data_IF_049841759848
#
_entry.id   IF_049841759848
#
_cell.length_a   1.000
_cell.length_b   1.000
_cell.length_c   1.000
_cell.angle_alpha   90.00
_cell.angle_beta   90.00
_cell.angle_gamma   90.00
#
_symmetry.space_group_name_H-M   'P 1'
#
loop_
_entity.id
_entity.type
_entity.pdbx_description
1 polymer ?
#
# COMPACT_ATOMS: atom_id res chain seq x y z
N UNK A 1 5.30 -2.16 0.24
CA UNK A 1 4.23 -1.12 1.47
C UNK A 1 3.08 -1.35 1.14
N UNK A 2 1.57 -1.70 1.57
CA UNK A 2 0.57 -1.74 1.10
C UNK A 2 -0.20 -1.11 2.45
N UNK A 3 -1.49 0.06 2.14
CA UNK A 3 -1.76 1.01 2.93
C UNK A 3 -3.19 0.46 3.17
N UNK A 4 -3.54 0.13 4.29
CA UNK A 4 -5.35 -0.88 4.38
C UNK A 4 -5.99 0.75 4.11
N UNK A 5 -7.25 0.24 3.03
CA UNK A 5 -7.92 1.69 2.83
C UNK A 5 -9.01 2.06 4.22
N UNK A 6 -9.22 1.17 4.88
CA UNK A 6 -9.88 1.51 6.09
C UNK A 6 -9.29 2.41 7.40
N UNK A 7 -8.56 1.29 7.97
CA UNK A 7 -8.00 1.63 9.04
C UNK A 7 -6.71 2.35 9.17
N UNK A 8 -6.09 2.43 7.68
CA UNK A 8 -4.35 3.21 7.36
C UNK A 8 -3.10 1.81 7.75
N UNK A 9 -3.76 1.37 8.10
CA UNK A 9 -2.28 0.13 8.56
C UNK A 9 -1.27 -0.07 7.66
N UNK A 10 -0.23 0.76 7.31
CA UNK A 10 0.95 -0.44 6.44
C UNK A 10 1.38 -1.69 6.86
N UNK A 11 1.25 -2.86 5.83
CA UNK A 11 1.77 -4.10 6.08
C UNK A 11 2.83 -4.21 4.86
N UNK A 12 3.83 -4.95 5.19
CA UNK A 12 4.99 -5.26 4.43
C UNK A 12 4.42 -6.05 3.33
N UNK A 13 3.97 -7.09 3.88
CA UNK A 13 3.95 -8.44 3.16
C UNK A 13 2.41 -8.70 3.36
N UNK A 14 1.95 -9.56 2.57
CA UNK A 14 0.72 -9.99 2.60
C UNK A 14 0.77 -11.40 2.08
N UNK A 15 0.83 -12.38 3.18
CA UNK A 15 1.55 -13.75 2.78
C UNK A 15 0.75 -14.65 2.31
N UNK A 16 -0.71 -14.96 1.94
CA UNK A 16 -1.73 -15.74 1.32
C UNK A 16 -3.28 -14.77 1.15
N UNK A 17 -3.53 -14.04 2.03
CA UNK A 17 -4.58 -13.37 2.01
C UNK A 17 -5.02 -11.87 1.49
N UNK A 18 -5.40 -11.15 0.94
CA UNK A 18 -5.83 -9.97 0.78
C UNK A 18 -6.92 -9.34 1.76
N UNK A 19 -6.06 -10.02 3.23
CA UNK A 19 -7.03 -8.95 4.36
C UNK A 19 -6.02 -8.06 4.91
N UNK A 20 -6.39 -6.85 5.23
CA UNK A 20 -5.63 -6.00 6.16
C UNK A 20 -5.45 -6.60 8.05
N UNK A 21 -4.69 -7.11 8.55
CA UNK A 21 -4.64 -7.90 9.95
C UNK A 21 -5.56 -7.59 11.53
N UNK A 22 -5.57 -6.08 10.72
CA UNK A 22 -6.25 -5.25 11.72
C UNK A 22 -7.54 -5.03 11.85
N UNK A 23 -8.19 -4.95 10.73
CA UNK A 23 -9.69 -4.60 10.46
C UNK A 23 -10.27 -5.88 9.56
N UNK A 24 -9.55 -6.73 9.03
CA UNK A 24 -9.97 -7.73 8.25
C UNK A 24 -10.65 -7.05 6.65
N UNK A 25 -9.97 -5.79 6.63
CA UNK A 25 -10.73 -5.27 4.94
C UNK A 25 -10.19 -5.76 3.99
N UNK A 26 -10.97 -6.26 2.77
CA UNK A 26 -10.12 -6.68 1.67
C UNK A 26 -9.37 -5.76 0.55
N UNK A 27 -9.38 -4.32 0.94
CA UNK A 27 -8.88 -3.17 -0.01
C UNK A 27 -7.78 -2.68 0.52
N UNK A 28 -6.48 -2.96 -0.29
CA UNK A 28 -4.84 -2.74 0.45
C UNK A 28 -4.36 -1.84 -1.05
N UNK A 29 -4.22 -0.55 -0.83
CA UNK A 29 -3.70 0.91 -1.64
C UNK A 29 -2.15 0.35 -1.56
N UNK A 30 -1.17 0.10 -2.48
CA UNK A 30 -0.10 0.46 -2.73
C UNK A 30 0.47 1.17 -2.95
N UNK A 31 1.32 1.36 -1.99
CA UNK A 31 2.29 3.03 -1.77
C UNK A 31 2.95 2.93 -3.10
N UNK A 32 2.95 4.46 -3.26
CA UNK A 32 3.75 4.86 -4.61
C UNK A 32 5.11 4.96 -3.98
N UNK A 33 6.22 4.62 -5.22
CA UNK A 33 7.14 4.53 -4.50
C UNK A 33 7.27 6.34 -4.61
N UNK A 34 8.83 6.96 -3.55
CA UNK A 34 8.92 8.29 -3.54
C UNK A 34 8.98 9.07 -4.81
N UNK A 35 9.79 8.02 -5.74
CA UNK A 35 10.25 8.72 -6.95
C UNK A 35 9.06 7.93 -8.21
N UNK A 36 8.52 8.51 -8.96
CA UNK A 36 7.60 7.54 -10.00
C UNK A 36 8.46 7.95 -11.39
N UNK A 37 9.18 9.03 -11.50
CA UNK A 37 9.85 9.30 -12.68
C UNK A 37 10.59 10.60 -12.53
N UNK A 38 12.09 10.10 -12.97
CA UNK A 38 12.72 12.06 -12.99
C UNK A 38 12.50 12.65 -14.33
N UNK A 39 12.16 13.99 -14.51
CA UNK A 39 11.80 14.55 -15.51
C UNK A 39 13.02 15.61 -15.53
N UNK A 40 13.37 15.51 -16.36
CA UNK A 40 14.59 16.88 -17.05
C UNK A 40 13.57 17.99 -17.28
N UNK A 41 13.32 19.20 -16.59
CA UNK A 41 12.91 20.34 -16.59
C UNK A 41 13.11 20.89 -18.05
N UNK A 42 13.02 21.19 -19.14
CA UNK A 42 13.27 22.09 -20.65
C UNK A 42 12.61 23.21 -20.36
#
# INVERSE_FOLDING_TARGET
MYKCGKCGTMIESIAYEVRCPNCAYKILYKQRSSVVKEVMAR
#
